data_IF_419389787155
#
_entry.id   IF_419389787155
#
_cell.length_a   1.000
_cell.length_b   1.000
_cell.length_c   1.000
_cell.angle_alpha   90.00
_cell.angle_beta   90.00
_cell.angle_gamma   90.00
#
_symmetry.space_group_name_H-M   'P 1'
#
loop_
_entity.id
_entity.type
_entity.pdbx_description
1 polymer ?
#
# COMPACT_ATOMS: atom_id res chain seq x y z
N UNK A 1 -0.28 10.16 2.67
CA UNK A 1 -0.18 8.91 2.08
C UNK A 1 -0.24 8.87 0.65
N UNK A 2 0.29 8.66 -0.31
CA UNK A 2 0.29 8.33 -1.55
C UNK A 2 0.47 7.00 -2.62
N UNK A 3 -0.90 7.11 -3.32
CA UNK A 3 -0.93 6.01 -4.10
C UNK A 3 -0.46 6.06 -5.33
N UNK A 4 0.57 4.76 -6.01
CA UNK A 4 1.36 5.07 -7.51
C UNK A 4 0.29 3.82 -8.03
N UNK A 5 0.84 4.06 -9.47
CA UNK A 5 0.51 2.75 -10.08
C UNK A 5 1.03 1.23 -9.35
N UNK A 6 0.09 -0.05 -10.05
CA UNK A 6 0.60 -1.08 -9.47
C UNK A 6 2.18 -1.30 -9.97
N UNK A 7 3.17 -1.85 -9.18
CA UNK A 7 4.01 -2.34 -8.84
C UNK A 7 5.14 -1.82 -8.05
N UNK A 8 5.59 -2.66 -7.48
CA UNK A 8 6.63 -2.42 -6.16
C UNK A 8 7.67 -1.16 -7.05
N UNK A 9 8.35 -1.13 -8.15
CA UNK A 9 9.25 0.00 -8.58
C UNK A 9 8.46 1.14 -8.71
N UNK A 10 6.86 1.58 -9.00
CA UNK A 10 7.07 2.60 -8.86
C UNK A 10 6.39 3.39 -6.80
N UNK A 11 6.38 2.62 -5.99
CA UNK A 11 6.61 2.63 -4.31
C UNK A 11 7.49 3.39 -4.23
N UNK A 12 8.93 2.34 -4.88
CA UNK A 12 10.08 2.46 -4.77
C UNK A 12 10.90 4.11 -4.95
N UNK A 13 10.32 4.12 -6.37
CA UNK A 13 10.59 5.76 -6.91
C UNK A 13 9.69 6.77 -6.19
N UNK A 14 8.71 6.63 -5.89
CA UNK A 14 7.81 7.50 -4.77
C UNK A 14 8.30 7.67 -3.62
N UNK A 15 8.68 6.57 -2.86
CA UNK A 15 9.32 6.76 -1.36
C UNK A 15 10.90 7.33 -1.79
N UNK A 16 11.45 7.37 -2.45
CA UNK A 16 13.09 8.51 -2.68
C UNK A 16 13.00 9.50 -2.56
N UNK A 17 11.39 10.34 -3.01
CA UNK A 17 11.30 11.82 -2.55
C UNK A 17 11.27 12.20 -1.25
N UNK A 18 11.37 11.13 -0.39
CA UNK A 18 11.43 11.80 1.39
C UNK A 18 12.69 11.34 1.71
N UNK A 19 12.52 12.29 2.79
CA UNK A 19 13.97 11.84 4.02
C UNK A 19 14.30 10.32 4.15
N UNK A 20 12.66 10.38 4.64
CA UNK A 20 12.39 8.73 5.41
C UNK A 20 11.08 8.32 4.62
N UNK A 21 11.46 7.24 3.53
CA UNK A 21 9.94 6.79 2.80
C UNK A 21 10.09 5.68 3.39
N UNK A 22 8.74 5.62 3.46
CA UNK A 22 7.93 4.22 3.73
C UNK A 22 6.97 3.33 2.70
N UNK A 23 7.16 2.20 2.14
CA UNK A 23 6.14 1.89 1.07
C UNK A 23 6.10 0.46 1.34
N UNK A 24 4.47 0.14 1.05
CA UNK A 24 3.97 -1.37 1.09
C UNK A 24 3.18 -1.85 0.44
N UNK A 25 3.02 -2.73 -0.61
CA UNK A 25 1.53 -3.41 -1.03
C UNK A 25 1.25 -4.55 -0.42
N UNK A 26 -0.38 -4.97 -0.17
CA UNK A 26 -0.95 -5.59 0.19
C UNK A 26 -0.65 -6.79 0.37
N UNK A 27 0.49 -7.07 -0.31
CA UNK A 27 0.92 -8.70 -0.27
C UNK A 27 2.37 -8.57 0.78
N UNK A 28 2.50 -7.31 1.37
CA UNK A 28 3.36 -7.24 2.50
C UNK A 28 4.88 -6.89 2.16
N UNK A 29 5.04 -6.87 0.26
CA UNK A 29 6.42 -6.45 -0.27
C UNK A 29 6.59 -5.05 -0.15
N UNK A 30 7.51 -4.46 0.61
CA UNK A 30 7.86 -3.06 0.64
C UNK A 30 9.27 -3.04 1.32
N UNK A 31 9.47 -1.80 2.06
CA UNK A 31 10.60 -1.35 2.84
C UNK A 31 10.82 -0.05 3.64
N UNK A 32 11.69 0.12 4.28
CA UNK A 32 11.67 2.33 4.31
C UNK A 32 13.12 2.03 3.72
N UNK A 33 13.33 3.41 3.52
CA UNK A 33 14.19 3.85 2.67
C UNK A 33 14.52 5.07 3.64
N UNK A 34 15.78 5.55 3.76
CA UNK A 34 16.29 6.92 4.21
C UNK A 34 17.14 7.20 3.34
N UNK A 35 16.98 8.89 3.24
CA UNK A 35 17.85 9.57 2.07
C UNK A 35 18.96 9.59 2.28
N UNK A 36 20.11 9.78 1.46
CA UNK A 36 21.73 9.70 2.07
C UNK A 36 22.36 11.00 2.97
N UNK A 37 21.35 12.55 3.00
CA UNK A 37 21.22 13.57 3.81
C UNK A 37 21.18 13.21 5.48
N UNK A 38 19.75 12.22 5.31
CA UNK A 38 18.79 11.61 6.52
C UNK A 38 20.48 10.97 7.11
N UNK A 39 20.57 9.82 6.44
CA UNK A 39 21.72 8.89 7.07
C UNK A 39 22.89 9.57 7.44
N UNK A 40 23.45 11.18 6.84
CA UNK A 40 24.44 11.62 7.03
C UNK A 40 24.48 12.07 8.21
N UNK A 41 23.45 13.10 8.37
CA UNK A 41 22.32 13.40 9.71
C UNK A 41 22.87 13.05 11.37
N UNK A 42 21.61 11.84 11.29
CA UNK A 42 21.91 10.55 11.59
C UNK A 42 23.21 10.41 12.52
N UNK A 43 24.31 9.78 11.54
CA UNK A 43 25.10 9.49 11.80
C UNK A 43 26.31 10.64 12.40
N UNK A 44 26.16 11.82 11.89
CA UNK A 44 26.37 13.28 12.80
C UNK A 44 25.95 13.44 14.06
N UNK A 45 24.49 13.37 14.40
CA UNK A 45 24.17 13.88 15.81
C UNK A 45 24.29 13.19 16.67
N UNK A 46 24.76 14.45 17.64
CA UNK A 46 25.01 14.20 19.12
C UNK A 46 23.81 14.33 20.14
N UNK A 47 23.03 13.58 20.70
CA UNK A 47 21.92 13.67 21.43
C UNK A 47 22.38 14.61 22.40
N UNK A 48 21.23 15.76 23.11
CA UNK A 48 21.76 16.54 23.41
C UNK A 48 20.66 16.16 25.21
N UNK A 49 19.55 14.87 24.79
CA UNK A 49 18.81 14.78 25.92
C UNK A 49 18.67 13.15 25.24
N UNK A 50 17.85 12.33 27.18
CA UNK A 50 18.09 11.17 26.56
C UNK A 50 17.24 10.36 25.85
N UNK A 51 15.81 10.73 25.88
CA UNK A 51 15.03 10.76 24.90
C UNK A 51 15.82 10.74 23.59
N UNK A 52 16.59 12.18 22.93
CA UNK A 52 17.40 11.80 21.66
C UNK A 52 17.85 10.99 21.47
N UNK A 53 18.61 10.18 22.34
CA UNK A 53 19.75 9.40 22.13
C UNK A 53 18.91 8.50 22.23
N UNK A 54 17.95 8.34 22.79
CA UNK A 54 17.13 6.91 22.85
C UNK A 54 16.79 6.56 21.01
N UNK A 55 15.93 7.72 20.61
CA UNK A 55 15.59 8.24 19.14
C UNK A 55 16.54 7.27 18.23
N UNK A 56 17.76 8.55 17.94
CA UNK A 56 18.78 7.98 17.28
C UNK A 56 19.25 6.69 17.21
N UNK A 57 19.94 5.81 18.51
CA UNK A 57 19.81 4.56 18.25
C UNK A 57 19.01 3.64 17.72
N UNK A 58 17.50 4.27 18.05
CA UNK A 58 16.99 3.36 17.04
C UNK A 58 16.44 3.32 15.88
N UNK A 59 16.84 5.00 15.26
CA UNK A 59 17.09 4.96 13.80
C UNK A 59 18.13 4.70 13.36
N UNK A 60 19.11 4.56 13.66
CA UNK A 60 20.27 4.03 13.34
C UNK A 60 20.43 2.47 12.96
N UNK A 61 19.84 1.84 13.95
CA UNK A 61 19.61 0.78 14.55
C UNK A 61 18.52 0.10 13.16
N UNK A 62 17.33 0.63 12.77
CA UNK A 62 16.76 0.18 11.28
C UNK A 62 17.49 0.71 10.12
N UNK A 63 18.31 1.50 10.17
CA UNK A 63 19.24 2.04 9.14
C UNK A 63 19.71 0.74 8.67
N UNK A 64 20.36 -0.09 9.64
CA UNK A 64 21.47 -1.34 9.67
C UNK A 64 20.63 -2.45 9.96
N UNK A 65 19.47 -2.19 10.17
CA UNK A 65 18.05 -3.50 10.01
C UNK A 65 17.95 -3.71 8.55
N UNK A 66 17.29 -3.24 8.52
CA UNK A 66 16.16 -2.60 6.79
C UNK A 66 17.28 -2.73 5.61
N UNK A 67 16.79 -3.65 4.73
CA UNK A 67 17.47 -3.80 3.32
C UNK A 67 16.32 -2.66 2.39
N UNK A 68 17.24 -1.39 2.12
CA UNK A 68 16.62 -0.38 1.55
C UNK A 68 16.83 -0.52 -0.23
N UNK A 69 17.32 -1.76 -1.00
CA UNK A 69 17.65 -2.15 -2.00
C UNK A 69 16.51 -2.53 -2.61
N UNK A 70 15.94 -3.94 -1.70
CA UNK A 70 14.51 -4.45 -1.91
C UNK A 70 14.17 -5.02 -1.06
N UNK A 71 12.79 -4.97 -1.25
CA UNK A 71 11.89 -5.84 0.07
C UNK A 71 12.16 -7.10 0.64
N UNK A 72 12.09 -6.94 1.77
CA UNK A 72 13.26 -8.60 2.27
C UNK A 72 12.18 -8.85 3.12
N UNK A 73 11.37 -9.89 3.10
CA UNK A 73 10.45 -10.35 4.26
C UNK A 73 11.15 -10.57 5.95
N UNK A 74 12.20 -11.21 5.88
CA UNK A 74 12.91 -11.76 7.02
C UNK A 74 13.29 -10.65 7.72
N UNK A 75 14.06 -9.15 6.91
CA UNK A 75 14.16 -7.88 7.89
C UNK A 75 12.70 -6.98 8.27
N UNK A 76 11.87 -7.43 7.45
CA UNK A 76 10.44 -6.57 7.63
C UNK A 76 9.96 -7.44 8.74
N UNK A 77 10.04 -8.78 8.80
CA UNK A 77 9.38 -9.53 10.06
C UNK A 77 10.13 -9.03 11.35
N UNK A 78 11.55 -9.08 11.20
CA UNK A 78 12.26 -8.50 12.52
C UNK A 78 11.63 -7.50 12.60
N UNK A 79 11.63 -6.43 11.97
CA UNK A 79 11.17 -4.72 12.23
C UNK A 79 10.12 -5.39 12.94
N UNK A 80 9.05 -5.74 12.66
CA UNK A 80 7.71 -5.77 13.35
C UNK A 80 7.52 -6.34 14.75
N UNK A 81 8.59 -7.54 14.69
CA UNK A 81 8.83 -7.57 16.07
C UNK A 81 9.78 -6.56 17.18
N UNK A 82 10.77 -5.80 16.37
CA UNK A 82 11.18 -5.19 16.94
C UNK A 82 10.00 -3.80 17.50
N UNK A 83 9.13 -3.46 16.45
CA UNK A 83 8.21 -2.16 16.90
C UNK A 83 6.73 -3.00 17.65
N UNK A 84 6.69 -4.36 17.95
CA UNK A 84 5.56 -5.08 18.98
C UNK A 84 6.04 -5.00 20.53
N UNK A 85 7.64 -5.23 20.56
CA UNK A 85 8.52 -5.31 21.49
C UNK A 85 8.64 -4.04 22.10
N UNK A 86 8.41 -3.20 21.29
CA UNK A 86 8.62 -1.44 21.60
C UNK A 86 7.27 -0.99 22.41
N UNK A 87 6.58 -1.49 21.54
CA UNK A 87 4.93 -0.86 21.98
C UNK A 87 4.37 -1.85 23.17
N UNK A 88 5.07 -2.84 23.39
CA UNK A 88 4.76 -3.84 24.44
C UNK A 88 3.23 -4.34 23.66
N UNK A 89 2.98 -4.67 22.83
CA UNK A 89 2.14 -5.11 21.82
C UNK A 89 2.65 -6.96 21.46
N UNK A 90 1.24 -7.93 21.42
CA UNK A 90 0.80 -8.63 20.96
C UNK A 90 0.53 -9.03 19.27
N UNK A 91 0.50 -10.10 18.45
CA UNK A 91 -0.17 -10.31 17.51
C UNK A 91 -1.48 -9.40 17.11
N UNK A 92 -2.50 -9.64 18.71
CA UNK A 92 -4.39 -9.15 18.82
C UNK A 92 -4.00 -7.55 18.38
N UNK A 93 -3.58 -6.74 19.26
CA UNK A 93 -2.85 -5.28 18.94
C UNK A 93 -2.51 -5.27 17.90
N UNK A 94 -2.02 -5.60 16.95
CA UNK A 94 -1.12 -5.56 16.06
C UNK A 94 -2.46 -5.49 14.89
N UNK A 95 -3.11 -6.84 15.27
CA UNK A 95 -4.26 -7.23 14.10
C UNK A 95 -5.38 -5.93 14.48
N UNK A 96 -6.02 -5.75 15.55
CA UNK A 96 -6.69 -4.64 15.65
C UNK A 96 -6.51 -3.25 15.20
N UNK A 97 -5.44 -2.77 14.39
CA UNK A 97 -4.92 -1.86 14.03
C UNK A 97 -5.56 -1.68 12.96
N UNK A 98 -5.87 -2.34 12.34
CA UNK A 98 -6.47 -2.35 10.96
C UNK A 98 -7.93 -3.34 10.73
N UNK A 99 -9.08 -2.77 9.90
CA UNK A 99 -9.74 -3.54 10.01
C UNK A 99 -10.41 -3.75 8.42
N UNK A 100 -10.44 -4.61 7.92
CA UNK A 100 -10.69 -4.80 6.37
C UNK A 100 -12.40 -4.47 6.24
N UNK A 101 -12.82 -3.69 5.08
CA UNK A 101 -14.06 -3.72 5.09
C UNK A 101 -14.34 -5.23 3.87
N UNK A 102 -15.50 -5.59 3.94
CA UNK A 102 -16.25 -6.94 2.88
C UNK A 102 -15.70 -6.82 1.59
N UNK A 103 -14.64 -7.29 0.96
CA UNK A 103 -14.63 -7.01 -0.46
C UNK A 103 -14.53 -7.88 -1.22
N UNK A 104 -14.09 -7.99 -2.69
CA UNK A 104 -14.10 -8.77 -4.12
C UNK A 104 -12.93 -8.24 -4.58
N UNK A 105 -12.36 -9.31 -5.46
CA UNK A 105 -11.38 -8.95 -6.21
C UNK A 105 -11.48 -9.61 -7.39
N UNK A 106 -12.11 -9.57 -8.49
CA UNK A 106 -12.14 -10.74 -9.86
C UNK A 106 -11.46 -10.46 -10.77
N UNK A 107 -11.04 -11.69 -11.54
CA UNK A 107 -10.43 -11.63 -12.80
C UNK A 107 -11.04 -11.39 -13.81
N UNK A 108 -11.56 -10.93 -15.03
CA UNK A 108 -12.03 -10.72 -15.90
C UNK A 108 -11.62 -11.14 -16.96
N UNK A 109 -11.90 -11.71 -18.00
CA UNK A 109 -11.16 -12.59 -18.99
C UNK A 109 -11.82 -10.89 -20.23
N UNK A 110 -10.82 -10.53 -20.76
CA UNK A 110 -11.26 -9.34 -22.27
C UNK A 110 -10.94 -9.62 -23.20
N UNK A 111 -11.84 -9.10 -24.24
CA UNK A 111 -10.60 -9.44 -25.93
C UNK A 111 -9.25 -8.46 -25.98
N UNK A 112 -9.33 -7.67 -25.61
CA UNK A 112 -8.21 -6.61 -25.35
C UNK A 112 -8.13 -5.77 -24.28
N UNK A 113 -7.06 -5.78 -23.48
CA UNK A 113 -6.13 -5.39 -22.08
C UNK A 113 -6.11 -3.95 -22.22
N UNK A 114 -5.70 -3.60 -23.71
CA UNK A 114 -5.38 -2.05 -23.72
C UNK A 114 -6.77 -1.32 -24.24
N UNK A 115 -7.81 -1.87 -24.72
CA UNK A 115 -9.09 -0.88 -24.45
C UNK A 115 -9.34 -0.07 -23.29
N UNK A 116 -8.90 -0.89 -22.32
CA UNK A 116 -8.88 0.06 -20.58
C UNK A 116 -7.57 0.71 -19.92
N UNK A 117 -7.77 1.95 -20.59
CA UNK A 117 -7.14 2.81 -19.97
C UNK A 117 -7.77 3.11 -18.41
N UNK A 118 -6.63 3.76 -17.74
CA UNK A 118 -6.66 4.30 -15.91
C UNK A 118 -6.07 5.54 -16.17
N UNK A 119 -6.64 6.49 -15.05
CA UNK A 119 -5.44 7.19 -14.02
C UNK A 119 -5.62 7.11 -12.64
N UNK A 120 -4.98 8.18 -12.25
CA UNK A 120 -5.29 8.59 -10.42
C UNK A 120 -4.27 7.15 -10.43
N UNK A 121 -3.48 6.57 -10.35
CA UNK A 121 -2.90 5.23 -9.68
C UNK A 121 -3.80 3.75 -10.14
N UNK A 122 -4.02 3.92 -11.61
CA UNK A 122 -5.14 2.74 -11.65
C UNK A 122 -6.54 2.61 -10.98
N UNK A 123 -6.99 3.77 -10.38
CA UNK A 123 -8.01 3.95 -9.44
C UNK A 123 -9.19 4.48 -10.64
N UNK A 124 -9.08 5.20 -11.54
CA UNK A 124 -10.11 5.45 -12.19
C UNK A 124 -10.00 4.90 -14.02
N UNK A 125 -10.89 4.53 -14.58
CA UNK A 125 -10.68 4.14 -15.89
C UNK A 125 -11.10 5.75 -16.43
N UNK A 126 -10.66 5.71 -17.79
CA UNK A 126 -10.12 6.78 -19.02
C UNK A 126 -11.09 6.43 -20.01
N UNK A 127 -10.79 4.67 -20.71
CA UNK A 127 -11.74 4.21 -21.20
C UNK A 127 -11.72 2.16 -21.17
N UNK A 128 -13.30 2.15 -21.31
CA UNK A 128 -14.32 2.49 -21.90
C UNK A 128 -14.96 3.55 -21.71
N UNK A 129 -15.52 4.77 -22.63
CA UNK A 129 -16.02 5.71 -22.45
C UNK A 129 -17.62 5.57 -21.27
N UNK A 130 -17.95 6.14 -20.44
CA UNK A 130 -19.14 6.59 -19.84
C UNK A 130 -18.61 4.94 -18.58
N UNK A 131 -17.91 3.93 -18.66
CA UNK A 131 -17.89 2.93 -17.90
C UNK A 131 -17.41 3.24 -16.37
N UNK A 132 -16.82 4.12 -15.85
CA UNK A 132 -16.32 4.63 -14.87
C UNK A 132 -17.59 5.61 -14.20
N UNK A 133 -18.16 6.21 -15.11
CA UNK A 133 -19.48 7.17 -14.52
C UNK A 133 -20.60 6.25 -13.53
N UNK A 134 -20.67 5.07 -14.86
CA UNK A 134 -21.44 3.97 -13.93
C UNK A 134 -21.19 2.32 -12.69
N UNK A 135 -19.69 2.85 -13.00
CA UNK A 135 -18.73 1.75 -11.63
C UNK A 135 -19.47 3.16 -10.24
N UNK A 136 -19.29 4.37 -10.85
CA UNK A 136 -19.40 5.71 -9.56
C UNK A 136 -20.97 5.24 -8.95
N UNK A 137 -21.84 5.17 -9.96
CA UNK A 137 -23.01 5.29 -9.46
C UNK A 137 -23.23 3.78 -8.71
N UNK A 138 -22.63 3.22 -8.94
CA UNK A 138 -23.04 1.75 -8.80
C UNK A 138 -22.40 1.56 -7.36
N UNK A 139 -21.36 2.24 -7.17
CA UNK A 139 -21.13 2.35 -5.52
C UNK A 139 -21.58 3.48 -4.98
N UNK A 140 -21.91 4.34 -5.21
CA UNK A 140 -22.82 5.42 -4.44
C UNK A 140 -23.77 5.03 -3.66
N UNK A 141 -24.59 3.41 -3.83
CA UNK A 141 -25.84 3.07 -3.41
C UNK A 141 -25.21 2.03 -2.27
N UNK A 142 -23.48 2.13 -1.89
CA UNK A 142 -23.21 1.28 -1.04
C UNK A 142 -22.66 2.47 0.31
N UNK A 143 -22.88 2.09 1.61
CA UNK A 143 -22.35 2.55 2.56
C UNK A 143 -20.26 2.74 2.53
N UNK A 144 -19.88 3.19 2.14
CA UNK A 144 -18.19 3.37 2.32
C UNK A 144 -17.98 2.41 0.91
N UNK A 145 -18.56 2.21 -0.03
CA UNK A 145 -18.94 2.03 -1.67
C UNK A 145 -17.28 2.61 -1.85
N UNK A 146 -16.34 1.34 -2.74
CA UNK A 146 -15.12 1.72 -3.73
C UNK A 146 -15.36 0.86 -4.45
N UNK A 147 -15.15 1.14 -5.26
CA UNK A 147 -14.86 0.09 -6.69
C UNK A 147 -13.61 1.03 -7.62
N UNK A 148 -12.77 -0.67 -8.69
CA UNK A 148 -12.24 0.33 -9.46
C UNK A 148 -12.21 -1.19 -10.23
N UNK A 149 -11.72 -1.17 -11.33
CA UNK A 149 -11.72 -1.88 -12.96
C UNK A 149 -9.89 -1.20 -13.08
N UNK A 150 -9.60 -2.00 -13.12
CA UNK A 150 -8.03 -2.17 -14.03
C UNK A 150 -7.53 -3.09 -15.09
N UNK A 151 -6.59 -2.53 -16.39
CA UNK A 151 -6.29 -3.63 -16.53
C UNK A 151 -5.47 -4.57 -16.05
N UNK A 152 -4.84 -6.00 -16.56
CA UNK A 152 -3.84 -6.56 -16.15
C UNK A 152 -2.44 -6.22 -16.98
N UNK A 153 -1.40 -6.37 -16.00
CA UNK A 153 0.18 -6.14 -16.54
C UNK A 153 0.26 -6.78 -17.69
N UNK A 154 -0.26 -8.50 -17.60
CA UNK A 154 0.21 -9.44 -18.33
C UNK A 154 0.04 -10.32 -19.10
N UNK A 155 -1.66 -10.31 -18.87
CA UNK A 155 -2.97 -10.85 -19.68
C UNK A 155 -3.86 -10.22 -19.92
N UNK A 156 -4.39 -10.78 -20.89
CA UNK A 156 -5.96 -10.28 -21.37
C UNK A 156 -7.17 -10.37 -20.87
N UNK A 157 -6.96 -9.24 -19.44
CA UNK A 157 -7.72 -9.67 -18.33
C UNK A 157 -8.14 -8.28 -18.05
N UNK A 158 -8.71 -7.83 -16.67
CA UNK A 158 -9.11 -6.73 -16.08
C UNK A 158 -9.59 -7.32 -14.50
N UNK A 159 -8.53 -6.45 -13.76
CA UNK A 159 -9.18 -6.58 -12.30
C UNK A 159 -10.06 -5.97 -11.37
N UNK A 160 -11.00 -6.39 -11.15
CA UNK A 160 -12.21 -5.54 -10.74
C UNK A 160 -12.28 -5.93 -9.19
N UNK A 161 -12.36 -4.87 -8.53
CA UNK A 161 -12.21 -4.89 -7.04
C UNK A 161 -13.51 -4.22 -6.83
N UNK A 162 -14.23 -4.52 -6.02
CA UNK A 162 -15.08 -3.78 -4.82
C UNK A 162 -15.03 -3.92 -3.32
N UNK A 163 -15.47 -2.95 -2.76
CA UNK A 163 -15.59 -3.27 -0.95
C UNK A 163 -17.09 -2.48 -0.29
N UNK A 164 -17.74 -2.37 0.53
CA UNK A 164 -18.79 -1.95 0.88
C UNK A 164 -18.33 -2.44 2.51
N UNK A 165 -19.53 -1.25 3.38
CA UNK A 165 -19.45 -1.23 4.72
C UNK A 165 -20.92 -2.65 5.14
N UNK A 166 -21.18 -3.19 3.66
CA UNK A 166 -22.30 -4.16 3.72
C UNK A 166 -22.00 -5.02 3.74
N UNK A 167 -22.30 -6.44 3.79
CA UNK A 167 -22.19 -7.81 3.64
C UNK A 167 -22.28 -8.10 2.65
N UNK A 168 -20.76 -9.37 2.05
CA UNK A 168 -20.59 -9.48 1.11
C UNK A 168 -21.52 -9.94 -0.40
N UNK A 169 -22.70 -10.19 0.25
CA UNK A 169 -24.25 -10.68 -0.95
C UNK A 169 -24.26 -9.31 -1.94
N UNK A 170 -24.39 -8.20 -0.77
CA UNK A 170 -24.34 -6.98 -1.61
C UNK A 170 -23.28 -6.20 -2.86
N UNK A 171 -21.89 -6.47 -2.42
CA UNK A 171 -20.40 -6.37 -3.06
C UNK A 171 -21.01 -7.48 -4.54
N UNK A 172 -21.71 -8.64 -4.31
CA UNK A 172 -22.00 -9.67 -5.49
C UNK A 172 -22.54 -8.52 -7.06
N UNK A 173 -24.07 -7.71 -6.54
CA UNK A 173 -24.41 -7.08 -7.06
C UNK A 173 -23.84 -5.88 -7.53
N UNK A 174 -22.90 -5.15 -7.30
CA UNK A 174 -22.02 -4.25 -7.72
C UNK A 174 -20.71 -4.86 -8.73
N UNK A 175 -20.88 -5.77 -9.32
CA UNK A 175 -19.75 -6.75 -9.83
C UNK A 175 -20.95 -7.60 -11.40
N UNK A 176 -21.83 -7.56 -11.25
CA UNK A 176 -22.87 -8.33 -12.75
C UNK A 176 -23.37 -6.76 -13.29
#
# INVERSE_FOLDING_TARGET
MRCVPTGVKHLHHAAERYDIGVYFEANGHGTVLFSPETIDILAQFEPSTPAQDTAAKQLRGLISLINQAVGDAISDFLLVEVILAHKRWGPEEWDAGYEDLPNRLLKVSVADRNAFKTEDAERKLTSPDGMQAELDELTRKFEKGRSFVRPSGTEDCVRVYAEASTEPGAIRKCMY
#
